data_IF_581490408728
#
_entry.id   IF_581490408728
#
_cell.length_a   1.000
_cell.length_b   1.000
_cell.length_c   1.000
_cell.angle_alpha   90.00
_cell.angle_beta   90.00
_cell.angle_gamma   90.00
#
_symmetry.space_group_name_H-M   'P 1'
#
loop_
_entity.id
_entity.type
_entity.pdbx_description
1 polymer ?
#
# COMPACT_ATOMS: atom_id res chain seq x y z
N UNK A 1 -14.54 13.21 -6.09
CA UNK A 1 -15.24 12.27 -6.16
C UNK A 1 -15.34 11.97 -4.33
N UNK A 2 -14.46 11.97 -3.20
CA UNK A 2 -15.05 11.87 -2.15
C UNK A 2 -14.36 12.76 -1.34
N UNK A 3 -14.39 13.64 -0.22
CA UNK A 3 -13.96 14.50 0.43
C UNK A 3 -13.14 13.62 1.55
N UNK A 4 -12.22 12.82 1.58
CA UNK A 4 -11.48 12.12 2.35
C UNK A 4 -10.05 13.01 2.37
N UNK A 5 -9.54 13.57 3.89
CA UNK A 5 -8.27 13.95 4.50
C UNK A 5 -7.35 12.80 3.68
N UNK A 6 -6.39 13.18 3.27
CA UNK A 6 -5.56 13.15 2.15
C UNK A 6 -4.63 11.99 3.05
N UNK A 7 -4.11 12.36 4.46
CA UNK A 7 -3.63 11.59 5.60
C UNK A 7 -4.56 10.26 5.91
N UNK A 8 -5.60 10.49 5.28
CA UNK A 8 -6.63 9.38 6.02
C UNK A 8 -6.56 7.94 4.50
N UNK A 9 -6.30 8.68 3.65
CA UNK A 9 -6.12 7.54 2.11
C UNK A 9 -4.81 7.26 2.04
N UNK A 10 -3.46 7.98 2.76
CA UNK A 10 -2.69 7.21 2.32
C UNK A 10 -2.30 6.04 3.61
N UNK A 11 -2.78 6.62 4.86
CA UNK A 11 -2.42 5.57 5.74
C UNK A 11 -3.34 4.63 5.49
N UNK A 12 -4.69 4.62 5.15
CA UNK A 12 -5.18 3.41 5.09
C UNK A 12 -5.06 2.51 3.59
N UNK A 13 -4.17 2.74 2.63
CA UNK A 13 -3.56 2.55 1.21
C UNK A 13 -2.14 1.60 1.78
N UNK A 14 -1.70 2.21 2.61
CA UNK A 14 0.04 2.00 2.67
C UNK A 14 0.78 0.61 2.74
N UNK A 15 -0.21 0.38 3.57
CA UNK A 15 0.38 -1.32 4.02
C UNK A 15 -0.27 -2.47 3.27
N UNK A 16 -1.73 -2.20 2.38
CA UNK A 16 -1.83 -3.11 1.46
C UNK A 16 -0.85 -2.70 0.20
N UNK A 17 -0.32 -2.03 -0.30
CA UNK A 17 0.43 -1.03 -1.49
C UNK A 17 1.87 -1.58 -0.72
N UNK A 18 2.07 -1.59 0.00
CA UNK A 18 3.35 -2.24 0.53
C UNK A 18 3.30 -3.53 0.33
N UNK A 19 2.43 -4.73 0.98
CA UNK A 19 2.01 -5.71 0.68
C UNK A 19 2.34 -5.99 -0.87
N UNK A 20 1.22 -5.31 -1.86
CA UNK A 20 1.32 -5.90 -3.01
C UNK A 20 2.49 -5.64 -4.34
N UNK A 21 3.27 -4.15 -3.62
CA UNK A 21 4.59 -3.61 -4.09
C UNK A 21 5.94 -4.95 -3.96
N UNK A 22 5.62 -5.56 -2.45
CA UNK A 22 6.69 -6.76 -2.31
C UNK A 22 6.17 -8.14 -2.84
N UNK A 23 5.48 -8.44 -2.99
CA UNK A 23 4.89 -9.90 -3.97
C UNK A 23 5.25 -9.14 -5.47
N UNK A 24 4.93 -8.11 -5.66
CA UNK A 24 5.32 -7.95 -7.42
C UNK A 24 6.48 -7.81 -7.45
N UNK A 25 7.54 -7.49 -6.88
CA UNK A 25 9.10 -7.44 -6.88
C UNK A 25 10.01 -8.82 -6.38
N UNK A 26 9.31 -9.76 -5.44
CA UNK A 26 9.52 -11.12 -5.67
C UNK A 26 9.19 -11.66 -6.90
N UNK A 27 8.32 -11.53 -7.53
CA UNK A 27 7.87 -11.99 -9.01
C UNK A 27 8.92 -12.06 -10.02
N UNK A 28 9.50 -10.35 -9.66
CA UNK A 28 10.36 -10.15 -11.06
C UNK A 28 11.60 -10.29 -10.37
N UNK A 29 12.19 -10.73 -9.72
CA UNK A 29 13.30 -11.36 -9.12
C UNK A 29 14.28 -9.52 -8.54
N UNK A 30 13.63 -8.42 -8.32
CA UNK A 30 14.36 -7.40 -7.56
C UNK A 30 14.91 -7.23 -6.41
N UNK A 31 16.26 -7.85 -6.08
CA UNK A 31 16.48 -7.89 -4.79
C UNK A 31 16.87 -6.87 -4.35
N UNK A 32 17.31 -5.45 -5.16
CA UNK A 32 17.44 -4.17 -4.65
C UNK A 32 16.44 -3.45 -3.82
N UNK A 33 14.99 -3.44 -4.29
CA UNK A 33 13.65 -2.71 -3.69
C UNK A 33 13.64 -3.85 -2.81
N UNK A 34 13.21 -4.78 -2.46
CA UNK A 34 13.45 -5.60 -1.35
C UNK A 34 14.11 -5.27 -0.34
N UNK A 35 15.27 -5.41 -0.81
CA UNK A 35 16.31 -5.36 0.51
C UNK A 35 16.22 -4.10 1.72
N UNK A 36 15.50 -2.51 0.56
CA UNK A 36 15.18 -1.56 0.97
C UNK A 36 13.51 -1.75 1.75
N UNK A 37 12.79 -2.84 1.59
CA UNK A 37 11.49 -2.92 2.51
C UNK A 37 12.20 -3.64 3.21
N UNK A 38 13.00 -4.28 3.91
CA UNK A 38 13.72 -4.93 4.45
C UNK A 38 14.22 -4.20 5.73
N UNK A 39 15.08 -2.55 5.06
CA UNK A 39 15.85 -1.45 5.84
C UNK A 39 14.57 -0.97 6.72
N UNK A 40 13.50 -0.96 5.77
CA UNK A 40 12.54 -0.03 6.65
C UNK A 40 11.70 -1.11 7.77
N UNK A 41 11.62 -2.22 7.51
CA UNK A 41 10.65 -3.02 8.92
C UNK A 41 12.31 -3.08 9.95
N UNK A 42 13.60 -3.05 9.86
CA UNK A 42 14.20 -3.10 10.63
C UNK A 42 14.39 -1.94 11.72
N UNK A 43 14.19 -0.85 10.57
CA UNK A 43 13.58 0.85 11.41
C UNK A 43 12.42 1.02 12.18
N UNK A 44 11.50 0.44 11.47
CA UNK A 44 10.74 0.53 12.18
C UNK A 44 10.30 -0.46 13.43
N UNK A 45 10.97 -1.32 13.55
CA UNK A 45 10.61 -2.64 14.51
C UNK A 45 11.80 -2.71 15.69
N UNK A 46 13.13 -1.51 15.03
CA UNK A 46 14.06 -2.04 15.89
C UNK A 46 14.67 -3.63 16.07
N UNK A 47 14.19 -4.29 15.23
CA UNK A 47 14.80 -5.42 15.26
C UNK A 47 16.08 -5.79 14.27
N UNK A 48 17.43 -6.35 14.11
CA UNK A 48 18.40 -6.36 13.36
C UNK A 48 17.46 -7.22 12.18
N UNK A 49 16.76 -8.48 12.38
CA UNK A 49 16.16 -9.78 11.33
C UNK A 49 15.01 -9.26 11.16
N UNK A 50 14.22 -7.85 11.28
CA UNK A 50 13.51 -8.05 10.57
C UNK A 50 13.59 -7.84 8.78
N UNK A 51 12.56 -8.79 8.34
CA UNK A 51 11.80 -8.68 6.63
C UNK A 51 11.06 -7.77 6.35
N UNK A 52 10.40 -7.19 5.00
CA UNK A 52 9.79 -6.73 4.95
C UNK A 52 8.37 -6.82 5.58
N UNK A 53 7.95 -7.80 5.72
CA UNK A 53 6.29 -8.12 5.87
C UNK A 53 6.37 -8.00 7.18
N UNK A 54 7.48 -7.82 8.58
CA UNK A 54 7.66 -7.33 9.54
C UNK A 54 6.89 -5.94 9.76
N UNK A 55 7.59 -5.27 9.25
CA UNK A 55 7.15 -3.56 8.49
C UNK A 55 6.33 -3.41 7.75
N UNK A 56 5.73 -4.52 6.95
CA UNK A 56 4.18 -4.42 6.94
C UNK A 56 2.69 -4.83 7.97
N UNK A 57 3.56 -5.62 8.79
CA UNK A 57 2.35 -5.83 9.81
C UNK A 57 2.92 -4.51 10.52
N UNK A 58 4.00 -3.84 11.12
CA UNK A 58 3.99 -3.23 12.10
C UNK A 58 3.11 -1.61 11.22
N UNK A 59 2.94 -1.91 10.23
CA UNK A 59 2.41 -0.09 9.73
C UNK A 59 0.98 -0.83 9.85
N UNK A 60 0.19 -1.57 9.72
CA UNK A 60 -0.69 -2.32 9.92
C UNK A 60 -1.49 -1.97 11.55
N UNK A 61 -0.17 -2.36 12.65
CA UNK A 61 -0.38 -2.48 13.38
C UNK A 61 -0.73 -0.57 14.38
N UNK A 62 0.13 -0.03 13.48
CA UNK A 62 0.04 1.65 13.48
C UNK A 62 -0.93 2.01 13.17
N UNK A 63 -1.34 1.59 12.08
CA UNK A 63 -2.99 2.26 11.46
C UNK A 63 -3.74 1.75 12.30
N UNK A 64 -4.16 0.55 12.88
CA UNK A 64 -5.10 0.37 14.09
C UNK A 64 -4.85 0.75 15.39
N UNK A 65 -3.94 1.30 15.75
CA UNK A 65 -3.30 2.03 16.82
C UNK A 65 -4.20 3.32 16.69
N UNK A 66 -4.13 4.23 15.31
CA UNK A 66 -4.87 5.28 15.28
C UNK A 66 -5.62 5.48 14.58
N UNK A 67 -6.51 4.14 15.18
CA UNK A 67 -8.39 4.40 14.59
C UNK A 67 -8.30 4.72 13.41
N UNK A 68 -7.46 4.75 12.19
CA UNK A 68 -7.96 4.98 10.87
C UNK A 68 -8.99 4.20 10.07
N UNK A 69 -9.44 4.99 9.81
CA UNK A 69 -10.82 5.05 8.95
C UNK A 69 -10.79 4.15 7.78
N UNK A 70 -11.41 3.25 7.35
CA UNK A 70 -11.25 2.47 6.15
C UNK A 70 -11.79 3.04 5.28
N UNK A 71 -11.94 2.52 3.69
CA UNK A 71 -12.30 3.25 2.73
C UNK A 71 -14.07 3.32 2.58
N UNK A 72 -14.86 2.24 2.81
CA UNK A 72 -15.96 2.28 2.63
C UNK A 72 -16.69 3.42 3.85
N UNK A 73 -15.85 3.75 5.16
CA UNK A 73 -16.60 4.44 5.82
C UNK A 73 -17.22 6.11 4.97
N UNK A 74 -16.26 6.63 3.81
CA UNK A 74 -16.50 7.66 3.12
C UNK A 74 -17.05 6.95 2.44
N UNK A 75 -17.58 5.87 1.73
CA UNK A 75 -18.58 5.68 0.79
C UNK A 75 -18.37 5.09 -0.81
N UNK A 76 -16.89 4.92 -0.48
CA UNK A 76 -15.95 3.89 -1.39
C UNK A 76 -16.43 2.87 -1.80
N UNK A 77 -16.48 2.22 -2.60
CA UNK A 77 -17.25 0.66 -3.27
C UNK A 77 -16.47 0.18 -4.10
N UNK A 78 -16.89 -0.69 -4.25
CA UNK A 78 -16.14 -1.88 -5.47
C UNK A 78 -16.47 -1.24 -7.00
N UNK A 79 -17.66 -0.44 -6.94
CA UNK A 79 -18.01 -0.26 -8.46
C UNK A 79 -17.50 1.30 -8.34
N UNK A 80 -16.29 1.93 -7.38
CA UNK A 80 -15.70 3.16 -7.86
C UNK A 80 -14.39 2.77 -8.46
N UNK A 81 -13.74 1.40 -8.21
CA UNK A 81 -12.62 1.02 -8.46
C UNK A 81 -12.15 1.38 -9.66
N UNK A 82 -13.12 0.67 -11.10
CA UNK A 82 -12.33 1.05 -12.28
C UNK A 82 -11.76 2.71 -12.59
N UNK A 83 -12.50 3.52 -12.21
CA UNK A 83 -12.36 5.09 -12.39
C UNK A 83 -10.98 5.35 -11.67
N UNK A 84 -11.01 4.77 -10.30
CA UNK A 84 -10.10 5.03 -9.35
C UNK A 84 -8.61 4.97 -9.78
N UNK A 85 -8.60 3.60 -10.68
CA UNK A 85 -6.81 2.89 -11.39
C UNK A 85 -7.12 3.92 -12.28
N UNK A 86 -8.05 3.95 -13.31
CA UNK A 86 -7.74 4.87 -14.34
C UNK A 86 -7.14 6.48 -13.65
N UNK A 87 -7.38 6.50 -12.95
CA UNK A 87 -6.84 8.25 -12.19
C UNK A 87 -5.56 7.75 -12.00
N UNK A 88 -5.15 6.72 -11.22
CA UNK A 88 -4.06 6.76 -10.45
C UNK A 88 -2.93 5.90 -11.62
N UNK A 89 -3.40 5.49 -12.22
CA UNK A 89 -2.42 4.98 -13.63
C UNK A 89 -1.75 6.84 -14.67
N UNK A 90 -2.62 7.55 -14.67
CA UNK A 90 -2.12 9.01 -14.92
C UNK A 90 -1.56 9.89 -13.89
N UNK A 91 -1.45 9.68 -12.36
CA UNK A 91 -0.93 10.17 -12.06
C UNK A 91 0.88 10.01 -11.64
N UNK A 92 1.56 11.06 -11.63
CA UNK A 92 2.89 11.40 -11.69
C UNK A 92 3.10 10.29 -10.16
N UNK A 93 2.82 10.03 -9.28
CA UNK A 93 3.50 9.41 -8.07
C UNK A 93 3.52 8.01 -8.31
N UNK A 94 2.77 7.54 -9.35
CA UNK A 94 2.81 6.14 -10.06
C UNK A 94 4.10 5.99 -10.97
N UNK A 95 4.65 6.83 -11.09
CA UNK A 95 5.97 7.09 -11.87
C UNK A 95 7.31 6.78 -10.89
N UNK A 96 6.93 6.46 -9.52
CA UNK A 96 8.17 6.62 -8.69
C UNK A 96 8.20 5.33 -7.98
N UNK A 97 6.95 4.43 -8.31
CA UNK A 97 6.73 2.85 -7.60
C UNK A 97 7.93 2.37 -8.11
N UNK A 98 8.28 1.58 -7.21
CA UNK A 98 9.55 0.43 -7.56
C UNK A 98 9.31 -0.85 -8.39
N UNK A 99 7.88 -0.77 -9.07
CA UNK A 99 7.30 -1.87 -9.83
C UNK A 99 6.12 -1.03 -10.21
N UNK A 100 6.01 -1.23 -11.29
CA UNK A 100 4.50 -1.26 -12.57
C UNK A 100 3.78 -2.05 -11.74
N UNK A 101 2.67 -1.46 -11.35
CA UNK A 101 1.32 -2.41 -10.90
C UNK A 101 0.53 -2.92 -11.79
N UNK A 102 -0.13 -3.94 -12.26
CA UNK A 102 -1.34 -4.75 -12.91
C UNK A 102 -2.66 -3.83 -12.35
N UNK A 103 -3.57 -4.26 -13.33
CA UNK A 103 -5.15 -3.62 -12.62
C UNK A 103 -5.33 -4.34 -11.75
N UNK A 104 -5.09 -5.91 -11.79
CA UNK A 104 -5.31 -6.77 -10.38
C UNK A 104 -5.01 -6.72 -9.65
N UNK A 105 -3.49 -5.70 -9.44
CA UNK A 105 -2.90 -5.96 -8.09
C UNK A 105 -3.41 -4.33 -7.93
N UNK A 106 -3.39 -3.49 -8.40
CA UNK A 106 -4.17 -1.76 -8.30
C UNK A 106 -5.80 -2.30 -7.56
N UNK A 107 -6.64 -3.39 -7.90
CA UNK A 107 -7.93 -3.87 -7.59
C UNK A 107 -7.55 -4.51 -6.32
N UNK A 108 -6.77 -5.85 -6.08
CA UNK A 108 -6.33 -5.81 -5.02
C UNK A 108 -5.83 -5.20 -3.74
N UNK A 109 -5.41 -3.91 -4.04
CA UNK A 109 -5.22 -3.14 -2.97
C UNK A 109 -6.51 -2.07 -2.62
N UNK A 110 -7.41 -1.99 -3.04
CA UNK A 110 -8.61 -1.32 -3.17
C UNK A 110 -9.17 -2.25 -2.79
N UNK A 111 -9.41 -3.16 -2.98
CA UNK A 111 -10.29 -4.30 -2.34
C UNK A 111 -10.14 -4.72 -0.45
N UNK A 112 -8.53 -4.42 -0.08
CA UNK A 112 -8.25 -4.50 1.05
C UNK A 112 -8.53 -3.13 1.84
N UNK A 113 -8.80 -2.25 1.37
CA UNK A 113 -8.44 -0.99 1.81
C UNK A 113 -10.11 -0.25 2.05
N UNK A 114 -11.44 -1.27 1.67
CA UNK A 114 -12.88 -1.15 1.88
C UNK A 114 -13.15 -2.03 2.55
#
# INVERSE_FOLDING_TARGET
MFSIPHGVICACLLPHVMEVNVKALQRIGTLEFLSRYDEVARLLTGKPDAGATHGIDWIHDLCNALDVAPLFEFGITEAHFPEMIAGAKRASSMKGNPVELTDEELMEILRKAV
#
